data_IF_993458459035
#
_entry.id   IF_993458459035
#
_cell.length_a   1.000
_cell.length_b   1.000
_cell.length_c   1.000
_cell.angle_alpha   90.00
_cell.angle_beta   90.00
_cell.angle_gamma   90.00
#
_symmetry.space_group_name_H-M   'P 1'
#
loop_
_entity.id
_entity.type
_entity.pdbx_description
1 polymer ?
#
# COMPACT_ATOMS: atom_id res chain seq x y z
N UNK A 1 2.85 17.22 6.30
CA UNK A 1 1.60 15.68 6.39
C UNK A 1 2.11 14.79 7.76
N UNK A 2 1.16 14.37 8.39
CA UNK A 2 1.53 13.43 9.79
C UNK A 2 1.10 11.17 9.26
N UNK A 3 0.99 10.89 9.81
CA UNK A 3 0.89 9.53 9.80
C UNK A 3 -0.88 9.84 9.94
N UNK A 4 -1.50 10.24 10.82
CA UNK A 4 -3.21 10.11 11.12
C UNK A 4 -4.00 11.15 10.11
N UNK A 5 -3.54 11.91 9.03
CA UNK A 5 -3.89 12.54 7.92
C UNK A 5 -3.56 11.98 6.96
N UNK A 6 -2.62 10.95 6.55
CA UNK A 6 -2.27 9.59 5.98
C UNK A 6 -3.22 8.71 5.22
N UNK A 7 -3.47 8.25 6.93
CA UNK A 7 -3.90 7.14 7.03
C UNK A 7 -6.04 7.55 7.01
N UNK A 8 -6.12 8.95 7.05
CA UNK A 8 -7.53 9.20 6.93
C UNK A 8 -7.94 9.37 5.01
N UNK A 9 -6.85 10.20 4.58
CA UNK A 9 -6.95 10.24 2.82
C UNK A 9 -6.84 8.83 2.86
N UNK A 10 -5.84 7.38 2.56
CA UNK A 10 -5.84 6.45 2.84
C UNK A 10 -7.00 5.60 2.71
N UNK A 11 -8.45 5.53 3.94
CA UNK A 11 -9.30 5.12 4.84
C UNK A 11 -10.48 5.40 3.40
N UNK A 12 -10.30 6.75 2.79
CA UNK A 12 -11.53 7.25 2.24
C UNK A 12 -11.00 6.95 0.64
N UNK A 13 -10.06 6.15 0.10
CA UNK A 13 -9.54 6.54 -1.14
C UNK A 13 -10.45 6.06 -2.31
N UNK A 14 -11.14 4.47 -1.79
CA UNK A 14 -12.43 4.00 -2.76
C UNK A 14 -12.90 4.60 -3.10
N UNK A 15 -13.60 5.52 -2.65
CA UNK A 15 -14.71 6.78 -3.36
C UNK A 15 -14.50 7.74 -4.45
N UNK A 16 -12.69 7.25 -4.62
CA UNK A 16 -12.18 7.84 -6.22
C UNK A 16 -12.20 6.95 -7.31
N UNK A 17 -12.67 5.68 -6.92
CA UNK A 17 -12.64 4.91 -8.11
C UNK A 17 -14.26 4.47 -8.25
N UNK A 18 -14.56 4.25 -9.68
CA UNK A 18 -15.71 3.16 -9.76
C UNK A 18 -15.93 2.27 -9.12
N UNK A 19 -17.02 1.43 -9.24
CA UNK A 19 -17.54 0.18 -8.52
C UNK A 19 -16.79 -1.00 -9.27
N UNK A 20 -16.12 -1.63 -8.28
CA UNK A 20 -15.35 -2.66 -8.86
C UNK A 20 -13.86 -2.48 -9.74
N UNK A 21 -13.50 -1.45 -9.86
CA UNK A 21 -12.54 -0.57 -10.18
C UNK A 21 -10.88 -0.84 -10.02
N UNK A 22 -11.04 -0.56 -8.20
CA UNK A 22 -10.03 -1.23 -7.47
C UNK A 22 -9.53 -2.55 -7.71
N UNK A 23 -10.79 -2.85 -7.65
CA UNK A 23 -10.26 -4.81 -7.35
C UNK A 23 -10.05 -5.26 -8.60
N UNK A 24 -11.00 -4.72 -9.68
CA UNK A 24 -9.73 -5.35 -11.26
C UNK A 24 -8.64 -4.74 -11.15
N UNK A 25 -8.07 -3.89 -10.89
CA UNK A 25 -6.38 -3.25 -10.97
C UNK A 25 -5.64 -4.14 -9.89
N UNK A 26 -6.42 -4.17 -8.71
CA UNK A 26 -5.49 -5.12 -7.93
C UNK A 26 -5.54 -6.82 -8.03
N UNK A 27 -6.64 -6.80 -8.74
CA UNK A 27 -6.01 -8.33 -9.42
C UNK A 27 -5.71 -8.49 -10.73
N UNK A 28 -5.27 -7.66 -11.30
CA UNK A 28 -4.66 -7.64 -12.99
C UNK A 28 -3.30 -7.28 -12.45
N UNK A 29 -2.88 -6.08 -11.61
CA UNK A 29 -1.51 -6.10 -11.22
C UNK A 29 -1.02 -5.02 -9.95
N UNK A 30 -0.27 -4.79 -9.57
CA UNK A 30 -0.12 -4.28 -8.31
C UNK A 30 -0.49 -3.04 -8.02
N UNK A 31 -1.82 -3.26 -6.56
CA UNK A 31 -2.43 -2.31 -6.20
C UNK A 31 -2.06 -0.69 -5.87
N UNK A 32 -0.37 -0.68 -5.85
CA UNK A 32 0.58 0.49 -5.29
C UNK A 32 0.41 1.82 -6.50
N UNK A 33 0.45 1.04 -7.69
CA UNK A 33 0.01 2.25 -8.69
C UNK A 33 -0.79 3.21 -8.76
N UNK A 34 -2.18 2.62 -8.85
CA UNK A 34 -3.24 2.85 -9.09
C UNK A 34 -3.73 3.63 -7.74
N UNK A 35 -3.38 3.35 -6.90
CA UNK A 35 -3.45 4.05 -5.31
C UNK A 35 -2.58 5.15 -5.28
N UNK A 36 -1.29 5.64 -5.36
CA UNK A 36 -0.31 6.32 -5.59
C UNK A 36 -0.83 7.16 -6.24
N UNK A 37 -1.69 6.97 -7.45
CA UNK A 37 -1.80 8.28 -8.60
C UNK A 37 -3.02 8.88 -7.90
N UNK A 38 -4.00 8.29 -7.52
CA UNK A 38 -5.31 9.05 -6.54
C UNK A 38 -4.96 9.40 -5.57
N UNK A 39 -4.18 9.00 -4.60
CA UNK A 39 -3.48 9.49 -3.28
C UNK A 39 -2.89 11.44 -3.88
N UNK A 40 -1.79 10.95 -4.72
CA UNK A 40 -1.08 12.08 -5.05
C UNK A 40 -2.27 13.29 -5.56
N UNK A 41 -3.04 12.93 -6.28
CA UNK A 41 -3.78 13.53 -6.72
C UNK A 41 -4.96 14.43 -6.00
N UNK A 42 -5.44 13.73 -4.58
CA UNK A 42 -6.48 13.67 -3.76
C UNK A 42 -5.52 14.78 -2.51
N UNK A 43 -4.52 14.66 -2.60
CA UNK A 43 -3.39 15.66 -1.22
C UNK A 43 -3.62 16.57 -1.88
N UNK A 44 -2.89 16.78 -3.43
CA UNK A 44 -2.76 17.85 -3.88
C UNK A 44 -4.04 18.63 -4.35
N UNK A 45 -5.47 18.15 -3.76
CA UNK A 45 -6.91 18.98 -4.26
C UNK A 45 -6.53 19.54 -2.65
N UNK A 46 -6.40 18.86 -1.91
CA UNK A 46 -6.25 19.22 -0.40
C UNK A 46 -5.64 20.32 -0.11
N UNK A 47 -4.08 20.05 -0.60
CA UNK A 47 -3.16 21.68 -0.51
C UNK A 47 -3.18 22.83 -0.84
N UNK A 48 -4.14 22.47 -1.85
CA UNK A 48 -4.80 24.07 -2.97
C UNK A 48 -6.28 24.33 -2.08
N UNK A 49 -7.14 23.30 -1.29
CA UNK A 49 -8.08 23.87 -0.72
C UNK A 49 -7.77 24.50 0.73
N UNK A 50 -6.63 24.18 1.25
CA UNK A 50 -6.54 24.41 2.38
C UNK A 50 -5.38 25.75 2.20
N UNK A 51 -5.14 26.50 1.08
CA UNK A 51 -4.58 27.56 0.62
C UNK A 51 -2.81 27.42 0.36
N UNK A 52 -2.05 26.11 0.78
CA UNK A 52 -0.77 25.63 1.24
C UNK A 52 0.17 26.06 -0.26
N UNK A 53 1.02 26.80 0.03
CA UNK A 53 1.75 26.93 -0.81
C UNK A 53 3.12 25.90 -1.69
N UNK A 54 2.11 24.63 -1.32
CA UNK A 54 3.01 23.51 -1.50
C UNK A 54 2.23 22.59 -2.37
N UNK A 55 2.92 22.08 -3.24
CA UNK A 55 3.06 20.78 -4.77
C UNK A 55 2.82 19.44 -4.19
N UNK A 56 2.49 18.64 -5.14
CA UNK A 56 2.15 17.01 -4.63
C UNK A 56 2.71 16.65 -6.17
N UNK A 57 4.11 15.89 -6.11
CA UNK A 57 4.46 15.42 -7.20
C UNK A 57 4.88 13.39 -6.96
N UNK A 58 4.50 13.53 -7.86
CA UNK A 58 4.56 11.98 -8.18
C UNK A 58 5.82 11.55 -9.00
N UNK A 59 6.63 10.40 -8.80
CA UNK A 59 7.74 10.24 -9.24
C UNK A 59 8.58 11.12 -9.62
N UNK A 60 9.10 11.53 -8.24
CA UNK A 60 9.76 12.54 -8.07
C UNK A 60 11.30 11.91 -7.56
N UNK A 61 12.53 11.92 -8.44
CA UNK A 61 13.62 11.31 -8.09
C UNK A 61 13.39 9.72 -7.16
N UNK A 62 12.61 9.09 -8.08
CA UNK A 62 12.33 7.59 -7.96
C UNK A 62 11.55 7.50 -6.44
N UNK A 63 11.09 8.72 -6.00
CA UNK A 63 10.22 8.81 -4.74
C UNK A 63 8.71 8.89 -5.31
N UNK A 64 8.09 7.83 -5.18
CA UNK A 64 6.14 7.75 -5.14
C UNK A 64 5.55 8.67 -4.77
N UNK A 65 5.72 9.56 -3.78
CA UNK A 65 4.72 10.77 -3.56
C UNK A 65 6.13 12.04 -2.70
N UNK A 66 6.38 13.14 -3.55
CA UNK A 66 6.97 14.48 -2.95
C UNK A 66 5.74 15.35 -2.22
N UNK A 67 6.01 15.76 -1.51
CA UNK A 67 5.16 17.08 -1.22
C UNK A 67 6.41 18.36 -0.87
N UNK A 68 6.12 19.08 -1.94
CA UNK A 68 7.25 20.11 -2.11
C UNK A 68 6.94 21.10 -1.92
N UNK A 69 7.40 22.09 -0.98
CA UNK A 69 7.19 23.68 -0.80
C UNK A 69 8.00 24.49 -1.89
N UNK A 70 8.66 24.25 -2.88
CA UNK A 70 9.42 24.71 -4.07
C UNK A 70 9.83 23.64 -5.04
N UNK A 71 10.49 23.63 -5.87
CA UNK A 71 10.54 22.63 -6.90
C UNK A 71 11.94 21.47 -6.83
N UNK A 72 12.56 21.63 -5.76
CA UNK A 72 13.68 21.38 -5.57
C UNK A 72 13.54 20.28 -3.90
N UNK A 73 12.65 21.31 -2.98
CA UNK A 73 13.02 21.07 -1.37
C UNK A 73 11.52 20.36 -1.14
N UNK A 74 11.88 19.33 -0.92
CA UNK A 74 10.36 18.00 -0.22
C UNK A 74 10.56 18.87 1.15
N UNK A 75 8.98 18.71 1.57
CA UNK A 75 8.57 18.80 2.76
C UNK A 75 8.54 17.19 3.80
N UNK A 76 7.85 16.74 2.18
CA UNK A 76 7.60 15.06 2.72
C UNK A 76 7.72 14.24 1.80
N UNK A 77 8.42 12.96 2.17
CA UNK A 77 8.39 12.03 1.13
C UNK A 77 7.31 10.98 1.49
N UNK A 78 7.03 10.12 0.74
CA UNK A 78 6.36 8.80 0.50
C UNK A 78 6.45 8.10 -0.61
N UNK A 79 7.08 6.55 -0.05
CA UNK A 79 7.01 5.29 -0.52
C UNK A 79 6.12 4.28 -0.20
N UNK A 80 5.72 3.84 -1.42
CA UNK A 80 4.68 2.93 -1.42
C UNK A 80 5.49 1.85 -2.04
N UNK A 81 4.81 -0.12 -0.88
CA UNK A 81 4.42 -0.62 -1.60
C UNK A 81 3.60 -1.76 -1.51
N UNK A 82 3.76 -2.42 -2.43
CA UNK A 82 2.80 -3.68 -2.53
C UNK A 82 2.84 -4.85 -2.75
N UNK A 83 1.92 -5.89 -1.93
CA UNK A 83 2.38 -7.18 -2.22
C UNK A 83 0.68 -7.55 -1.74
N UNK A 84 0.94 -9.17 -1.86
CA UNK A 84 -0.60 -10.07 -1.09
C UNK A 84 -0.45 -10.86 0.33
N UNK A 85 -1.34 -10.69 0.49
CA UNK A 85 -1.78 -11.36 2.44
C UNK A 85 -1.18 -12.84 1.75
N UNK A 86 -1.36 -13.38 0.76
CA UNK A 86 -0.88 -14.58 0.67
C UNK A 86 0.34 -14.85 0.57
N UNK A 87 1.55 -13.56 0.34
CA UNK A 87 2.60 -13.56 0.38
C UNK A 87 3.44 -13.76 2.13
N UNK A 88 2.49 -13.50 3.24
CA UNK A 88 2.83 -13.78 4.66
C UNK A 88 2.33 -15.33 5.40
N UNK A 89 1.57 -15.79 4.05
CA UNK A 89 0.98 -17.13 4.31
C UNK A 89 2.14 -18.13 4.75
N UNK A 90 1.43 -19.38 5.26
CA UNK A 90 3.00 -20.56 5.39
C UNK A 90 3.13 -21.24 4.66
N UNK A 91 2.55 -21.35 3.25
CA UNK A 91 2.49 -21.45 1.69
C UNK A 91 3.88 -20.87 0.92
N UNK A 92 3.91 -19.97 1.45
CA UNK A 92 4.53 -18.77 0.82
C UNK A 92 6.29 -18.36 1.25
N UNK A 93 6.52 -19.60 2.88
CA UNK A 93 7.02 -19.11 3.51
C UNK A 93 8.57 -18.11 3.21
N UNK A 94 8.90 -18.20 1.61
CA UNK A 94 10.50 -17.59 1.58
C UNK A 94 9.72 -16.01 1.20
N UNK A 95 8.47 -15.62 1.22
CA UNK A 95 8.02 -14.23 0.83
C UNK A 95 7.64 -13.55 2.23
N UNK A 96 7.27 -14.29 3.41
CA UNK A 96 7.08 -13.35 4.39
C UNK A 96 8.19 -12.54 4.96
N UNK A 97 7.39 -11.60 5.49
CA UNK A 97 7.86 -10.20 5.83
C UNK A 97 9.17 -9.37 4.61
N UNK A 98 9.10 -10.17 3.38
CA UNK A 98 9.59 -9.55 2.34
C UNK A 98 9.34 -7.92 1.79
N UNK A 99 8.22 -8.14 2.11
CA UNK A 99 7.76 -6.34 1.91
C UNK A 99 7.98 -4.71 2.94
N UNK A 100 7.69 -5.90 3.86
CA UNK A 100 7.80 -4.69 5.23
C UNK A 100 9.47 -4.30 5.44
N UNK A 101 10.56 -5.71 4.87
CA UNK A 101 12.07 -4.94 4.57
C UNK A 101 11.77 -4.68 3.89
N UNK A 102 11.36 -4.77 2.79
CA UNK A 102 11.94 -3.82 1.20
C UNK A 102 11.60 -2.58 1.59
N UNK A 103 10.45 -2.03 2.21
CA UNK A 103 9.38 -0.32 2.22
C UNK A 103 10.82 -0.10 3.20
N UNK A 104 11.28 -0.75 4.38
CA UNK A 104 12.38 0.01 5.36
C UNK A 104 13.42 0.38 4.60
N UNK A 105 13.92 -0.48 4.28
CA UNK A 105 15.19 -0.35 3.08
C UNK A 105 14.97 0.91 2.06
N UNK A 106 14.20 1.11 1.53
CA UNK A 106 14.01 2.36 0.90
C UNK A 106 13.73 3.43 1.23
N UNK A 107 13.16 3.70 2.08
CA UNK A 107 12.77 4.60 3.44
C UNK A 107 14.21 5.02 3.65
N UNK A 108 15.18 4.26 3.85
CA UNK A 108 16.50 4.25 4.50
C UNK A 108 17.44 4.80 3.53
N UNK A 109 17.21 5.10 2.23
CA UNK A 109 17.47 5.20 0.96
C UNK A 109 16.99 6.71 0.73
N UNK A 110 15.59 7.11 0.76
CA UNK A 110 15.01 8.07 0.41
C UNK A 110 15.66 9.01 1.86
N UNK A 111 15.93 8.89 2.90
CA UNK A 111 16.76 9.85 3.98
C UNK A 111 17.31 10.69 3.48
N UNK A 112 18.31 9.72 2.55
CA UNK A 112 18.84 10.72 2.40
C UNK A 112 18.67 11.90 0.73
N UNK A 113 18.05 11.92 -0.04
CA UNK A 113 17.49 12.69 -0.42
C UNK A 113 16.67 14.09 0.50
N UNK A 114 16.10 13.90 1.11
CA UNK A 114 15.65 14.46 2.45
C UNK A 114 16.41 15.92 3.23
N UNK A 115 15.74 16.99 3.35
CA UNK A 115 16.71 18.02 4.33
C UNK A 115 16.44 17.30 5.50
N UNK A 116 17.37 17.74 7.02
CA UNK A 116 16.68 17.85 8.24
C UNK A 116 15.45 17.70 9.18
N UNK A 117 14.58 18.00 7.68
CA UNK A 117 13.17 18.55 8.42
C UNK A 117 12.22 17.89 7.67
N UNK A 118 12.66 16.87 6.43
CA UNK A 118 12.19 16.12 5.64
C UNK A 118 10.85 15.44 6.43
N UNK A 119 9.83 15.19 6.36
CA UNK A 119 8.73 14.26 6.36
C UNK A 119 9.35 13.00 6.07
N UNK A 120 9.50 11.68 6.57
CA UNK A 120 10.02 10.43 5.76
C UNK A 120 8.44 9.21 6.23
N UNK A 121 7.93 9.11 5.09
CA UNK A 121 6.45 8.47 5.47
C UNK A 121 6.28 7.38 4.50
N UNK A 122 6.26 6.05 4.70
CA UNK A 122 6.14 4.76 4.00
C UNK A 122 4.84 3.99 3.97
N UNK A 123 4.15 3.81 2.84
CA UNK A 123 3.15 3.32 2.87
C UNK A 123 3.18 1.83 2.50
N UNK A 124 2.67 0.59 3.39
CA UNK A 124 2.72 -0.32 2.69
C UNK A 124 0.85 -0.85 2.62
N UNK A 125 0.89 -1.76 1.12
CA UNK A 125 -0.11 -2.37 0.88
C UNK A 125 -0.25 -4.12 0.59
N UNK A 126 -1.06 -4.62 0.97
CA UNK A 126 -1.71 -5.91 0.87
C UNK A 126 -3.06 -5.95 0.39
N UNK A 127 -2.63 -6.43 -0.88
CA UNK A 127 -4.08 -6.84 -1.73
C UNK A 127 -4.42 -8.58 -0.68
N UNK A 128 -5.98 -8.63 -0.63
CA UNK A 128 -6.69 -9.51 0.22
C UNK A 128 -7.79 -10.03 -0.60
N UNK A 129 -8.08 -11.54 -1.23
CA UNK A 129 -8.82 -11.84 -1.90
C UNK A 129 -10.10 -13.00 -1.03
N UNK A 130 -11.24 -13.10 -0.63
CA UNK A 130 -12.35 -13.81 -0.33
C UNK A 130 -11.62 -15.09 -0.16
N UNK A 131 -11.17 -15.51 -1.44
CA UNK A 131 -11.54 -16.80 -2.10
C UNK A 131 -10.16 -17.31 -3.18
N UNK A 132 -10.01 -18.31 -3.28
CA UNK A 132 -9.22 -18.91 -4.70
C UNK A 132 -9.44 -18.44 -6.20
N UNK A 133 -8.72 -18.15 -6.99
CA UNK A 133 -8.93 -17.70 -8.39
C UNK A 133 -9.61 -18.68 -9.03
N UNK A 134 -10.43 -18.63 -10.06
CA UNK A 134 -11.19 -19.85 -10.53
C UNK A 134 -10.26 -20.07 -11.86
N UNK A 135 -9.96 -21.48 -12.02
CA UNK A 135 -9.31 -21.69 -13.66
C UNK A 135 -9.57 -20.65 -14.57
N UNK A 136 -10.74 -20.24 -14.91
CA UNK A 136 -11.06 -19.68 -16.18
C UNK A 136 -10.07 -18.33 -15.91
N UNK A 137 -9.70 -17.49 -14.79
CA UNK A 137 -9.32 -16.63 -14.38
C UNK A 137 -7.52 -16.77 -14.54
N UNK A 138 -7.65 -17.40 -14.92
CA UNK A 138 -5.67 -18.36 -15.17
C UNK A 138 -4.97 -17.20 -15.65
N UNK A 139 -3.92 -16.69 -15.70
CA UNK A 139 -3.38 -15.47 -16.65
C UNK A 139 -4.13 -14.60 -16.18
N UNK A 140 -5.16 -14.31 -16.09
CA UNK A 140 -5.73 -12.91 -16.05
C UNK A 140 -5.15 -12.25 -14.91
N UNK A 141 -5.55 -13.23 -14.06
CA UNK A 141 -5.52 -12.71 -12.33
C UNK A 141 -3.73 -12.59 -11.64
N UNK A 142 -3.50 -11.35 -11.20
CA UNK A 142 -1.96 -11.93 -11.05
C UNK A 142 -1.51 -12.77 -9.73
N UNK A 143 -0.44 -13.54 -9.13
CA UNK A 143 0.27 -14.28 -8.57
C UNK A 143 -0.99 -15.74 -8.69
N UNK A 144 -1.73 -15.39 -9.18
CA UNK A 144 -3.16 -16.84 -9.31
C UNK A 144 -2.50 -18.27 -8.65
N UNK A 145 -1.16 -18.65 -8.97
CA UNK A 145 -0.77 -19.57 -8.38
C UNK A 145 -0.19 -19.49 -6.69
N UNK A 146 0.39 -18.66 -6.68
CA UNK A 146 0.41 -18.00 -5.07
C UNK A 146 -0.77 -18.11 -4.26
N UNK A 147 -1.61 -17.56 -4.73
CA UNK A 147 -3.12 -17.47 -4.04
C UNK A 147 -3.59 -18.53 -3.86
N UNK A 148 -3.48 -19.51 -4.73
CA UNK A 148 -4.22 -20.90 -5.18
C UNK A 148 -3.91 -21.84 -4.37
N UNK A 149 -2.28 -21.86 -3.88
CA UNK A 149 -1.54 -22.90 -2.91
C UNK A 149 -1.96 -22.15 -1.93
N UNK A 150 -1.95 -21.12 -1.35
CA UNK A 150 -2.40 -20.36 -0.06
C UNK A 150 -3.55 -20.82 0.75
N UNK A 151 -4.93 -20.65 -0.48
CA UNK A 151 -5.97 -21.14 -0.21
C UNK A 151 -6.01 -22.67 -0.24
N UNK A 152 -5.23 -23.13 -0.63
CA UNK A 152 -5.08 -24.82 -0.60
C UNK A 152 -5.23 -25.49 0.67
N UNK A 153 -3.90 -24.57 1.51
CA UNK A 153 -3.78 -24.85 2.52
C UNK A 153 -4.35 -24.17 4.43
N UNK A 154 -4.71 -23.32 3.73
CA UNK A 154 -5.08 -21.74 4.56
C UNK A 154 -6.79 -21.32 4.26
N UNK A 155 -7.31 -20.86 5.36
CA UNK A 155 -8.78 -20.45 5.15
C UNK A 155 -8.12 -19.12 5.09
N UNK A 156 -9.32 -18.20 3.95
CA UNK A 156 -9.61 -16.81 4.31
C UNK A 156 -8.79 -15.73 5.49
N UNK A 157 -10.28 -16.22 6.41
CA UNK A 157 -9.24 -15.16 7.71
C UNK A 157 -7.87 -15.91 8.71
N UNK A 158 -7.60 -16.79 8.15
CA UNK A 158 -5.57 -17.30 8.74
C UNK A 158 -4.76 -16.78 7.99
N UNK A 159 -5.12 -16.23 6.73
CA UNK A 159 -4.34 -15.78 5.61
C UNK A 159 -4.40 -14.62 5.89
N UNK A 160 -5.32 -13.54 6.31
CA UNK A 160 -5.38 -12.59 6.89
C UNK A 160 -5.04 -11.96 7.78
N UNK A 161 -5.02 -12.80 9.11
CA UNK A 161 -4.74 -12.62 10.29
C UNK A 161 -3.11 -12.96 10.32
N UNK A 162 -2.51 -14.03 9.89
CA UNK A 162 -1.23 -14.01 9.79
C UNK A 162 -0.01 -12.92 8.82
N UNK A 163 -0.87 -11.93 7.87
CA UNK A 163 -0.36 -11.05 7.36
C UNK A 163 -0.54 -9.55 8.19
N UNK A 164 -1.61 -9.33 8.56
CA UNK A 164 -1.78 -8.62 9.54
C UNK A 164 -0.77 -8.90 10.79
N UNK A 165 -0.82 -10.16 11.59
CA UNK A 165 0.13 -10.52 12.52
C UNK A 165 1.80 -10.07 12.24
N UNK A 166 2.04 -10.42 10.80
CA UNK A 166 3.13 -10.45 10.21
C UNK A 166 4.05 -8.63 10.49
N UNK A 167 3.33 -7.82 9.64
CA UNK A 167 3.55 -6.65 9.20
C UNK A 167 3.79 -6.16 10.66
N UNK A 168 2.54 -6.57 11.96
CA UNK A 168 2.47 -5.71 12.76
C UNK A 168 3.68 -5.74 13.73
N UNK A 169 4.07 -6.75 13.77
CA UNK A 169 5.34 -7.58 14.66
C UNK A 169 6.71 -7.16 13.97
N UNK A 170 6.57 -6.86 12.95
CA UNK A 170 7.83 -6.46 12.11
C UNK A 170 8.36 -4.95 12.18
N UNK A 171 6.96 -4.06 12.52
CA UNK A 171 7.09 -2.85 12.38
C UNK A 171 7.40 -2.25 14.16
N UNK A 172 6.69 -3.03 15.01
CA UNK A 172 7.13 -3.38 16.21
C UNK A 172 8.57 -3.43 16.91
N UNK A 173 8.81 -4.73 16.40
CA UNK A 173 10.82 -4.95 16.16
C UNK A 173 11.38 -3.95 16.18
N UNK A 174 10.98 -3.30 15.02
CA UNK A 174 11.93 -2.41 14.48
C UNK A 174 11.56 -0.65 15.38
N UNK A 175 10.96 -0.60 16.26
CA UNK A 175 10.01 0.65 16.95
C UNK A 175 9.83 1.63 16.28
N UNK A 176 9.29 0.94 14.98
CA UNK A 176 8.54 2.13 13.82
C UNK A 176 7.26 2.05 14.25
N UNK A 177 6.71 3.75 14.24
CA UNK A 177 5.54 4.31 15.02
C UNK A 177 5.10 3.65 13.27
N UNK A 178 3.43 3.23 13.37
CA UNK A 178 2.76 3.03 12.55
C UNK A 178 1.41 3.37 12.65
N UNK A 179 0.74 3.61 11.33
CA UNK A 179 -1.06 3.19 11.84
C UNK A 179 -1.70 2.06 10.89
N UNK A 180 -2.76 1.57 11.18
CA UNK A 180 -3.17 0.60 9.85
C UNK A 180 -4.20 0.65 9.43
N UNK A 181 -5.22 0.93 8.74
CA UNK A 181 -6.94 0.37 8.15
C UNK A 181 -6.64 -0.76 6.87
N UNK A 182 -7.87 -0.74 6.32
CA UNK A 182 -8.18 -1.60 5.20
C UNK A 182 -8.99 -0.08 4.53
N UNK A 183 -8.79 -0.63 2.76
CA UNK A 183 -9.75 0.35 2.04
C UNK A 183 -9.92 -1.07 1.26
N UNK A 184 -11.76 -0.83 1.15
CA UNK A 184 -12.62 -1.53 0.57
C UNK A 184 -12.68 -1.75 -1.09
N UNK A 185 -11.69 -2.63 -1.91
CA UNK A 185 -11.80 -2.45 -3.10
C UNK A 185 -12.94 -2.82 -4.09
N UNK A 186 -14.13 -3.39 -3.54
CA UNK A 186 -14.48 -3.50 -3.98
C UNK A 186 -15.05 -5.18 -4.59
N UNK A 187 -15.77 -5.57 -5.46
CA UNK A 187 -16.15 -7.13 -5.95
C UNK A 187 -15.41 -7.17 -7.58
N UNK A 188 -14.59 -8.01 -8.17
CA UNK A 188 -14.49 -8.11 -9.83
C UNK A 188 -14.36 -9.85 -10.26
N UNK A 189 -15.56 -10.23 -10.84
CA UNK A 189 -15.39 -11.67 -11.15
C UNK A 189 -15.69 -12.73 -10.01
N UNK A 190 -16.62 -12.19 -9.29
CA UNK A 190 -17.33 -12.45 -7.58
C UNK A 190 -16.25 -13.17 -6.90
N UNK A 191 -14.83 -12.03 -7.16
CA UNK A 191 -13.75 -12.12 -5.80
C UNK A 191 -14.23 -10.59 -5.27
N UNK A 192 -14.22 -10.57 -3.76
CA UNK A 192 -13.90 -9.69 -3.15
C UNK A 192 -12.79 -9.55 -2.44
N UNK A 193 -11.82 -7.89 -2.74
CA UNK A 193 -11.22 -7.42 -2.92
C UNK A 193 -11.00 -6.31 -1.90
N UNK A 194 -10.33 -6.51 -0.69
CA UNK A 194 -9.72 -5.14 0.50
C UNK A 194 -8.19 -5.35 0.28
N UNK A 195 -7.49 -4.06 0.60
CA UNK A 195 -6.77 -3.67 0.83
C UNK A 195 -6.42 -3.25 2.06
N UNK A 196 -5.52 -4.18 2.25
CA UNK A 196 -4.56 -3.78 4.43
C UNK A 196 -3.73 -2.77 3.76
N UNK A 197 -3.63 -1.66 4.82
CA UNK A 197 -2.52 -0.76 4.71
C UNK A 197 -2.32 -0.69 5.62
N UNK A 198 -0.88 -0.18 6.03
CA UNK A 198 0.24 0.46 6.96
C UNK A 198 0.78 1.71 6.65
N UNK A 199 0.59 2.67 7.15
CA UNK A 199 1.76 4.02 7.02
C UNK A 199 2.38 4.06 8.18
N UNK A 200 3.64 4.34 7.66
CA UNK A 200 5.05 4.43 8.71
C UNK A 200 5.83 5.39 8.73
N UNK A 201 6.28 5.86 9.58
CA UNK A 201 7.19 6.73 9.60
C UNK A 201 8.36 6.43 10.26
N UNK A 202 9.90 7.33 9.99
CA UNK A 202 11.07 7.20 10.49
C UNK A 202 11.24 8.27 10.94
#
# INVERSE_FOLDING_TARGET
MNLLLLKQELSQLHHNFAEGELAYLALTSKADIPIRDRLAFQLQKRLSADRQNLLCARDWRDIDIAIMKDFTNPSTLIICKSGYTVDESSANASMQGFYPRKLFGDMQKAKELGQSNTNLLGVLFYTHLNKAVDTKLKHIVKYDNAINRAFAVEKEQQIASQAVASVTNFWANHKIQNESGIIPAGVCWDIRVDIHFWVVSL
#
